data_IF_478338375596
#
_entry.id   IF_478338375596
#
_cell.length_a   1.000
_cell.length_b   1.000
_cell.length_c   1.000
_cell.angle_alpha   90.00
_cell.angle_beta   90.00
_cell.angle_gamma   90.00
#
_symmetry.space_group_name_H-M   'P 1'
#
loop_
_entity.id
_entity.type
_entity.pdbx_description
1 polymer ?
#
# COMPACT_ATOMS: atom_id res chain seq x y z
N UNK A 1 7.16 0.95 -16.99
CA UNK A 1 7.26 1.64 -15.98
C UNK A 1 7.42 0.75 -14.18
N UNK A 2 8.15 1.14 -13.24
CA UNK A 2 8.40 -0.07 -12.24
C UNK A 2 7.50 1.56 -11.28
N UNK A 3 6.71 0.54 -10.30
CA UNK A 3 6.34 1.32 -9.00
C UNK A 3 6.80 0.72 -7.61
N UNK A 4 6.23 1.35 -7.01
CA UNK A 4 6.70 1.04 -5.37
C UNK A 4 5.33 1.33 -4.93
N UNK A 5 4.87 0.04 -4.02
CA UNK A 5 3.87 0.44 -2.75
C UNK A 5 4.41 0.09 -1.09
N UNK A 6 4.78 1.01 -0.84
CA UNK A 6 5.42 1.07 0.78
C UNK A 6 4.17 0.88 1.74
N UNK A 7 4.44 0.52 2.54
CA UNK A 7 3.76 -0.18 3.91
C UNK A 7 4.33 -0.80 4.64
N UNK A 8 3.79 -0.44 6.10
CA UNK A 8 4.80 -2.05 7.19
C UNK A 8 4.20 -2.78 7.04
N UNK A 9 2.71 -3.74 6.58
CA UNK A 9 2.15 -5.03 6.04
C UNK A 9 2.22 -5.58 7.50
N UNK A 10 2.12 -5.30 8.37
CA UNK A 10 1.90 -6.27 9.53
C UNK A 10 1.06 -6.11 10.43
N UNK A 11 -0.14 -7.52 10.00
CA UNK A 11 0.20 -8.05 8.73
C UNK A 11 0.38 -7.33 7.36
N UNK A 12 -0.24 -7.94 6.33
CA UNK A 12 -0.71 -7.68 5.36
C UNK A 12 -1.90 -8.20 5.00
N UNK A 13 -3.16 -7.31 4.63
CA UNK A 13 -4.28 -7.72 4.94
C UNK A 13 -4.95 -7.99 3.28
N UNK A 14 -6.10 -8.42 3.11
CA UNK A 14 -6.80 -8.29 1.74
C UNK A 14 -6.95 -7.02 1.16
N UNK A 15 -7.20 -5.91 1.98
CA UNK A 15 -7.13 -4.83 1.24
C UNK A 15 -5.99 -4.37 1.04
N UNK A 16 -4.72 -4.69 1.34
CA UNK A 16 -3.57 -5.00 0.50
C UNK A 16 -3.25 -5.55 -0.60
N UNK A 17 -3.38 -6.90 -0.05
CA UNK A 17 -3.55 -7.50 -1.43
C UNK A 17 -4.08 -7.45 -2.82
N UNK A 18 -5.42 -6.52 -2.62
CA UNK A 18 -6.47 -6.06 -3.86
C UNK A 18 -5.42 -4.69 -4.34
N UNK A 19 -5.15 -3.77 -3.59
CA UNK A 19 -3.47 -2.88 -4.17
C UNK A 19 -2.55 -3.24 -4.86
N UNK A 20 -2.00 -4.06 -4.37
CA UNK A 20 -0.93 -4.86 -5.01
C UNK A 20 -1.39 -5.66 -6.52
N UNK A 21 -2.76 -5.95 -6.81
CA UNK A 21 -3.27 -6.95 -7.68
C UNK A 21 -3.85 -5.80 -8.70
N UNK A 22 -4.27 -4.59 -7.95
CA UNK A 22 -4.70 -3.94 -9.23
C UNK A 22 -3.46 -3.08 -9.82
N UNK A 23 -2.70 -2.44 -8.40
CA UNK A 23 -1.17 -2.22 -9.10
C UNK A 23 -0.67 -2.92 -10.35
N UNK A 24 -0.44 -4.05 -9.74
CA UNK A 24 0.37 -4.96 -11.22
C UNK A 24 0.19 -5.21 -11.87
N UNK A 25 -1.73 -4.74 -12.51
CA UNK A 25 -2.21 -4.50 -13.73
C UNK A 25 -1.48 -3.05 -14.72
N UNK A 26 -1.56 -2.31 -13.67
CA UNK A 26 -1.09 -0.88 -14.17
C UNK A 26 0.42 -0.67 -14.41
N UNK A 27 0.81 -1.42 -13.86
CA UNK A 27 2.72 -1.38 -14.06
C UNK A 27 3.42 -2.43 -14.35
N UNK A 28 4.44 -2.57 -14.97
CA UNK A 28 5.14 -3.74 -15.95
C UNK A 28 5.96 -4.39 -14.67
N UNK A 29 6.55 -3.27 -13.15
CA UNK A 29 7.08 -4.12 -12.27
C UNK A 29 6.68 -3.30 -11.18
N UNK A 30 6.07 -3.89 -9.99
CA UNK A 30 5.49 -3.74 -8.57
C UNK A 30 6.85 -4.14 -7.99
N UNK A 31 6.94 -3.35 -6.93
CA UNK A 31 8.04 -3.11 -5.67
C UNK A 31 6.82 -3.22 -4.35
N UNK A 32 6.76 -4.22 -3.32
CA UNK A 32 6.41 -4.25 -2.67
C UNK A 32 7.07 -3.75 -1.65
N UNK A 33 7.31 -2.80 -0.49
CA UNK A 33 7.74 -1.85 0.25
C UNK A 33 7.63 -1.87 1.43
N UNK A 34 8.66 -3.25 2.27
CA UNK A 34 8.30 -3.19 3.55
C UNK A 34 8.72 -2.42 4.33
N UNK A 35 8.76 -1.14 4.42
CA UNK A 35 9.22 0.03 5.65
C UNK A 35 8.96 0.05 6.76
N UNK A 36 10.83 0.18 7.27
CA UNK A 36 9.99 0.54 8.77
C UNK A 36 10.73 1.92 9.41
N UNK A 37 9.85 2.35 10.31
CA UNK A 37 10.47 3.62 10.99
C UNK A 37 10.78 2.87 11.96
N UNK A 38 12.16 3.23 12.25
CA UNK A 38 13.50 2.06 12.92
C UNK A 38 12.69 2.68 14.44
N UNK A 39 12.10 4.08 14.20
CA UNK A 39 11.98 4.68 16.04
C UNK A 39 10.48 3.96 16.74
N UNK A 40 9.56 3.31 15.79
CA UNK A 40 8.58 3.02 15.99
C UNK A 40 8.28 1.73 16.57
N UNK A 41 9.30 0.86 16.13
CA UNK A 41 8.72 -0.44 16.16
C UNK A 41 10.21 -0.97 16.40
N UNK A 42 10.65 -1.32 17.52
CA UNK A 42 11.76 -1.61 18.09
C UNK A 42 11.55 -3.13 18.10
N UNK A 43 12.58 -3.50 17.66
CA UNK A 43 12.29 -5.32 17.97
C UNK A 43 11.64 -5.94 16.51
N UNK A 44 11.06 -5.31 15.57
CA UNK A 44 10.67 -6.03 14.47
C UNK A 44 12.16 -6.15 13.29
N UNK A 45 11.91 -7.18 12.57
CA UNK A 45 13.01 -7.29 11.42
C UNK A 45 12.08 -7.13 10.58
N UNK A 46 12.40 -6.06 9.37
CA UNK A 46 11.59 -5.74 8.59
C UNK A 46 12.53 -6.93 7.30
N UNK A 47 13.10 -7.51 7.57
CA UNK A 47 13.40 -8.98 6.31
C UNK A 47 12.65 -10.14 6.73
N UNK A 48 11.95 -10.57 7.94
CA UNK A 48 11.47 -11.28 8.50
C UNK A 48 9.96 -11.36 8.09
N UNK A 49 9.67 -9.91 8.23
CA UNK A 49 8.61 -9.14 7.77
C UNK A 49 8.25 -9.37 5.90
N UNK A 50 9.29 -8.65 5.28
CA UNK A 50 9.17 -8.98 3.95
C UNK A 50 9.23 -10.68 3.26
N UNK A 51 9.97 -11.46 4.12
CA UNK A 51 9.60 -12.78 4.06
C UNK A 51 7.60 -13.44 4.09
N UNK A 52 7.65 -12.89 5.53
CA UNK A 52 5.87 -12.84 5.93
C UNK A 52 4.98 -12.44 4.32
N UNK A 53 5.33 -11.19 3.88
CA UNK A 53 4.75 -10.58 2.77
C UNK A 53 4.76 -11.75 1.72
N UNK A 54 6.26 -12.11 1.18
CA UNK A 54 6.53 -12.78 0.01
C UNK A 54 5.67 -14.15 -0.09
N UNK A 55 5.96 -14.76 1.08
CA UNK A 55 4.64 -16.23 1.85
C UNK A 55 3.38 -15.89 1.08
N UNK A 56 2.42 -14.69 1.68
CA UNK A 56 1.33 -14.42 1.46
C UNK A 56 0.72 -13.77 -0.45
N UNK A 57 1.90 -13.32 -0.94
CA UNK A 57 1.66 -13.22 -2.53
C UNK A 57 1.53 -14.36 -3.57
N UNK A 58 0.60 -14.52 -3.76
CA UNK A 58 0.53 -15.34 -5.26
C UNK A 58 1.85 -15.88 -6.15
N UNK A 59 2.11 -16.95 -6.32
CA UNK A 59 3.53 -16.94 -6.96
C UNK A 59 3.64 -16.99 -8.22
N UNK A 60 2.19 -16.76 -9.24
CA UNK A 60 1.74 -16.65 -10.31
C UNK A 60 2.09 -14.95 -10.55
N UNK A 61 2.56 -14.25 -9.35
CA UNK A 61 2.66 -12.88 -9.88
C UNK A 61 3.86 -11.94 -9.62
N UNK A 62 4.39 -13.05 -10.71
CA UNK A 62 5.83 -12.89 -11.22
C UNK A 62 6.65 -11.53 -11.29
N UNK A 63 5.54 -10.53 -11.73
CA UNK A 63 5.86 -8.75 -12.01
C UNK A 63 6.20 -8.27 -10.79
N UNK A 64 5.90 -8.99 -9.25
CA UNK A 64 5.43 -8.32 -8.22
C UNK A 64 7.14 -9.33 -7.31
N UNK A 65 7.64 -7.87 -7.07
CA UNK A 65 8.52 -8.12 -6.05
C UNK A 65 8.68 -7.69 -4.34
N UNK A 66 9.33 -7.95 -3.36
CA UNK A 66 8.96 -7.57 -2.27
C UNK A 66 10.48 -7.13 -1.43
N UNK A 67 10.91 -6.37 -1.06
CA UNK A 67 11.49 -5.73 -0.51
C UNK A 67 11.76 -4.64 1.24
N UNK A 68 12.85 -5.49 1.82
CA UNK A 68 12.85 -4.42 2.85
C UNK A 68 13.56 -3.13 2.90
N UNK A 69 12.98 -2.31 3.28
CA UNK A 69 13.82 -0.98 3.70
C UNK A 69 13.70 -0.59 5.16
N UNK A 70 14.78 0.23 5.56
CA UNK A 70 15.00 1.10 6.23
C UNK A 70 15.26 2.43 6.09
N UNK A 71 14.19 3.45 6.51
CA UNK A 71 14.44 5.06 5.84
C UNK A 71 13.34 5.91 5.21
N UNK A 72 13.67 6.65 4.74
CA UNK A 72 12.69 7.19 3.62
C UNK A 72 12.18 6.63 2.22
N UNK A 73 11.23 6.58 2.16
CA UNK A 73 10.75 5.37 1.03
C UNK A 73 11.01 6.33 -0.22
N UNK A 74 11.03 7.84 -0.33
CA UNK A 74 11.59 8.48 -1.51
C UNK A 74 13.07 8.12 -1.78
N UNK A 75 14.12 8.10 -0.89
CA UNK A 75 15.44 7.60 -0.79
C UNK A 75 15.24 6.20 -1.40
N UNK A 76 14.58 5.27 -1.58
CA UNK A 76 14.83 4.15 -1.73
C UNK A 76 14.35 4.30 -3.29
N UNK A 77 13.34 4.95 -3.40
CA UNK A 77 12.89 5.46 -5.01
C UNK A 77 13.28 6.05 -5.98
N UNK A 78 14.18 7.03 -5.06
CA UNK A 78 15.73 7.66 -5.91
C UNK A 78 16.82 6.81 -6.13
N UNK A 79 17.31 5.83 -5.45
CA UNK A 79 18.02 5.11 -5.43
C UNK A 79 17.87 3.86 -6.64
N UNK A 80 17.00 3.27 -6.72
CA UNK A 80 16.26 2.60 -7.52
C UNK A 80 15.25 3.29 -9.24
N UNK A 81 15.97 4.61 -9.26
CA UNK A 81 15.54 5.19 -10.18
C UNK A 81 13.55 5.11 -10.39
N UNK A 82 12.95 4.75 -9.39
CA UNK A 82 11.22 4.84 -9.29
C UNK A 82 11.01 5.89 -9.07
N UNK A 83 10.20 6.14 -10.05
CA UNK A 83 9.28 7.96 -10.22
C UNK A 83 8.08 7.34 -8.86
N UNK A 84 7.41 6.20 -9.45
CA UNK A 84 5.95 6.56 -8.67
C UNK A 84 5.32 5.73 -7.82
N UNK A 85 4.88 5.87 -6.59
CA UNK A 85 4.34 5.41 -5.29
C UNK A 85 2.99 5.28 -5.67
N UNK A 86 2.82 3.91 -5.08
CA UNK A 86 1.01 3.87 -5.11
C UNK A 86 0.83 3.40 -3.67
N UNK A 87 -0.53 4.43 -3.64
CA UNK A 87 -1.39 4.57 -2.26
C UNK A 87 -2.39 4.00 -2.26
N UNK A 88 -3.04 2.77 -1.34
CA UNK A 88 -4.16 2.66 -1.38
C UNK A 88 -5.32 3.71 -0.42
N UNK A 89 -6.17 4.01 -0.93
CA UNK A 89 -7.14 5.12 -0.05
C UNK A 89 -8.23 4.34 0.75
N UNK A 90 -8.83 4.12 1.92
CA UNK A 90 -9.76 3.16 2.41
C UNK A 90 -11.38 4.57 2.52
N UNK A 91 -10.98 5.61 2.74
CA UNK A 91 -11.65 6.75 3.50
C UNK A 91 -10.89 7.77 2.99
N UNK A 92 -11.89 9.27 3.23
CA UNK A 92 -11.79 10.93 3.07
C UNK A 92 -11.16 11.22 4.59
N UNK A 93 -10.80 10.50 5.69
CA UNK A 93 -10.01 10.73 6.71
C UNK A 93 -8.27 9.92 6.07
N UNK A 94 -8.10 9.34 5.51
CA UNK A 94 -7.14 9.17 5.24
C UNK A 94 -6.26 9.56 4.02
N UNK A 95 -7.50 10.14 3.16
CA UNK A 95 -7.10 11.22 2.39
C UNK A 95 -6.62 12.31 2.41
N UNK A 96 -6.42 13.02 3.68
CA UNK A 96 -5.69 14.22 4.04
C UNK A 96 -4.24 14.67 4.32
N UNK A 97 -4.27 12.97 5.17
CA UNK A 97 -2.45 12.37 5.52
C UNK A 97 -1.93 12.07 4.59
N UNK A 98 -2.78 11.35 3.76
CA UNK A 98 -1.77 10.89 2.06
C UNK A 98 -1.58 11.85 1.12
N UNK A 99 -2.29 12.50 1.29
CA UNK A 99 -2.43 13.80 0.56
C UNK A 99 -1.19 14.85 0.43
N UNK A 100 -0.56 15.24 2.49
CA UNK A 100 0.26 15.86 2.61
C UNK A 100 1.47 14.98 2.25
N UNK A 101 2.03 13.67 2.65
CA UNK A 101 3.02 12.59 2.11
C UNK A 101 3.09 12.59 0.68
N UNK A 102 2.15 12.63 -0.35
CA UNK A 102 1.82 12.69 -1.77
C UNK A 102 2.68 14.13 -2.23
N UNK A 103 2.10 15.00 -1.89
CA UNK A 103 2.71 16.46 -1.78
C UNK A 103 4.49 16.59 -1.59
N UNK A 104 4.60 16.25 -0.65
CA UNK A 104 6.04 15.89 -0.22
C UNK A 104 7.17 15.37 -0.96
N UNK A 105 6.46 13.71 -1.35
CA UNK A 105 7.11 13.06 -2.12
C UNK A 105 6.93 13.45 -3.48
N UNK A 106 6.30 14.19 -4.11
CA UNK A 106 6.39 15.04 -4.83
C UNK A 106 7.45 16.09 -5.42
N UNK A 107 7.38 17.11 -4.10
CA UNK A 107 8.37 17.56 -4.52
C UNK A 107 10.24 17.23 -4.05
N UNK A 108 10.31 15.91 -4.21
CA UNK A 108 11.45 14.64 -3.79
C UNK A 108 11.62 14.08 -5.67
N UNK A 109 10.91 14.49 -6.27
CA UNK A 109 10.68 13.66 -7.81
C UNK A 109 9.99 12.83 -7.50
N UNK A 110 9.12 12.27 -6.81
CA UNK A 110 8.33 11.08 -6.71
C UNK A 110 6.90 11.54 -6.56
N UNK A 111 6.08 10.51 -7.70
CA UNK A 111 4.67 10.88 -7.88
C UNK A 111 4.03 9.89 -7.42
N UNK A 112 2.69 10.60 -6.50
CA UNK A 112 1.95 9.43 -6.24
C UNK A 112 0.49 8.97 -6.90
N UNK A 113 0.53 7.83 -7.06
CA UNK A 113 -1.02 7.06 -7.08
C UNK A 113 -1.39 6.29 -6.27
N UNK A 114 -2.95 6.69 -6.29
CA UNK A 114 -3.93 7.12 -5.53
C UNK A 114 -5.08 5.78 -5.93
N UNK A 115 -4.96 4.36 -5.51
CA UNK A 115 -6.13 3.38 -5.75
C UNK A 115 -7.23 3.53 -4.71
N UNK A 116 -8.58 4.07 -4.93
CA UNK A 116 -9.11 3.82 -3.70
C UNK A 116 -9.40 2.03 -3.76
N UNK A 117 -9.71 1.61 -2.50
CA UNK A 117 -10.29 0.39 -1.63
C UNK A 117 -11.51 0.34 -2.54
N UNK A 118 -11.89 -1.67 -2.74
CA UNK A 118 -13.01 -1.45 -2.89
C UNK A 118 -13.72 -1.60 -1.99
N UNK A 119 -15.17 -1.42 -2.55
CA UNK A 119 -16.17 -1.08 -1.33
C UNK A 119 -16.57 -2.16 -0.35
N UNK A 120 -16.01 -3.70 -0.83
CA UNK A 120 -16.25 -4.84 -0.08
C UNK A 120 -15.13 -5.09 0.92
N UNK A 121 -14.46 -4.56 0.92
CA UNK A 121 -12.66 -4.55 1.64
C UNK A 121 -12.88 -3.46 2.28
N UNK A 122 -13.47 -2.34 2.22
CA UNK A 122 -13.16 -0.65 2.95
C UNK A 122 -14.34 -0.75 3.85
N UNK A 123 -15.37 -1.70 3.82
CA UNK A 123 -16.18 -2.36 4.92
C UNK A 123 -15.81 -3.21 5.86
N UNK A 124 -14.48 -3.18 5.87
CA UNK A 124 -13.59 -4.40 7.19
C UNK A 124 -14.21 -3.50 8.43
N UNK A 125 -13.87 -1.95 8.34
CA UNK A 125 -13.89 -1.22 9.56
C UNK A 125 -14.89 -1.39 10.38
N UNK A 126 -15.14 -1.67 11.57
CA UNK A 126 -16.23 -1.92 12.54
C UNK A 126 -17.15 -0.33 12.19
N UNK A 127 -16.46 0.40 12.21
CA UNK A 127 -17.67 1.99 11.51
C UNK A 127 -18.26 1.42 10.27
N UNK A 128 -17.28 1.31 9.47
CA UNK A 128 -18.31 1.24 8.08
C UNK A 128 -19.33 -0.33 8.08
N UNK A 129 -19.08 -1.29 8.90
CA UNK A 129 -19.99 -2.27 9.14
C UNK A 129 -21.24 -1.40 10.11
N UNK A 130 -21.08 -0.84 11.30
CA UNK A 130 -22.37 -0.30 11.65
C UNK A 130 -23.19 0.65 10.78
N UNK A 131 -22.55 1.28 10.21
CA UNK A 131 -23.11 2.40 8.93
C UNK A 131 -23.79 1.60 7.69
N UNK A 132 -23.33 0.66 7.64
CA UNK A 132 -23.94 -0.30 6.63
C UNK A 132 -25.08 -1.17 7.06
N UNK A 133 -25.04 -1.57 8.27
CA UNK A 133 -26.45 -1.97 9.07
C UNK A 133 -27.47 -1.03 9.30
N UNK A 134 -27.43 0.01 9.20
CA UNK A 134 -28.07 1.13 9.19
C UNK A 134 -28.70 1.86 7.96
N UNK A 135 -28.25 1.44 7.08
CA UNK A 135 -28.59 2.15 5.71
C UNK A 135 -29.08 0.66 5.00
N UNK A 136 -30.40 1.48 3.84
CA UNK A 136 -30.82 0.33 2.38
C UNK A 136 -29.46 0.15 1.61
N UNK A 137 -29.77 -0.99 1.27
CA UNK A 137 -28.68 -1.28 0.00
C UNK A 137 -29.11 -0.78 -0.88
N UNK A 138 -27.93 -0.31 -1.65
CA UNK A 138 -27.55 0.31 -2.57
C UNK A 138 -28.07 -0.23 -3.86
N UNK A 139 -28.52 0.60 -5.05
CA UNK A 139 -29.35 0.01 -5.51
C UNK A 139 -28.30 -0.50 -6.56
N UNK A 140 -28.31 -2.26 -7.21
CA UNK A 140 -27.48 -2.70 -7.78
C UNK A 140 -26.60 -4.05 -7.43
N UNK A 141 -26.61 -3.54 -5.61
CA UNK A 141 -25.47 -4.42 -5.34
C UNK A 141 -26.50 -6.05 -4.84
#
# INVERSE_FOLDING_TARGET
>A
MRAVYPGSFAPLTPGHLDVVDRARALFDDLVVLVAVNSGKHPGTDPERRAAAVRASLPIEWTSVTVAAWSGLTSTYCRRHEIAVLVRGLRNTTDLRAEYQLAAMNQSLGVATVFLPARPDLAAVSSTAVRALGTLPSPPGS
#
